data_IF_054459240299
#
_entry.id   IF_054459240299
#
_cell.length_a   1.000
_cell.length_b   1.000
_cell.length_c   1.000
_cell.angle_alpha   90.00
_cell.angle_beta   90.00
_cell.angle_gamma   90.00
#
_symmetry.space_group_name_H-M   'P 1'
#
loop_
_entity.id
_entity.type
_entity.pdbx_description
1 polymer ?
#
# COMPACT_ATOMS: atom_id res chain seq x y z
N UNK A 1 18.08 -23.79 -5.19
CA UNK A 1 17.32 -23.79 -6.11
C UNK A 1 15.73 -23.96 -5.54
N UNK A 2 14.49 -23.20 -5.51
CA UNK A 2 13.55 -23.65 -5.37
C UNK A 2 12.84 -25.05 -5.52
N UNK A 3 12.11 -25.60 -4.74
CA UNK A 3 11.14 -26.60 -5.27
C UNK A 3 10.86 -26.58 -6.13
N UNK A 4 10.72 -27.40 -7.45
CA UNK A 4 9.98 -27.59 -8.76
C UNK A 4 8.11 -27.40 -8.18
N UNK A 5 7.18 -26.70 -8.80
CA UNK A 5 5.70 -26.55 -8.67
C UNK A 5 5.72 -25.71 -7.32
N UNK A 6 6.58 -25.17 -6.19
CA UNK A 6 6.20 -24.49 -5.45
C UNK A 6 6.17 -22.92 -5.42
N UNK A 7 4.79 -22.91 -4.94
CA UNK A 7 4.64 -21.46 -4.74
C UNK A 7 5.96 -20.33 -5.00
N UNK A 8 5.83 -19.24 -5.46
CA UNK A 8 6.76 -18.21 -5.22
C UNK A 8 5.64 -17.20 -3.91
N UNK A 9 6.70 -16.94 -3.36
CA UNK A 9 5.90 -15.91 -2.06
C UNK A 9 5.00 -14.69 -2.66
N UNK A 10 5.26 -14.15 -3.89
CA UNK A 10 4.94 -13.49 -4.91
C UNK A 10 3.18 -13.83 -4.87
N UNK A 11 3.21 -15.03 -4.98
CA UNK A 11 1.61 -15.72 -5.30
C UNK A 11 0.65 -14.98 -4.54
N UNK A 12 0.38 -15.04 -3.25
CA UNK A 12 -0.13 -14.85 -2.14
C UNK A 12 -0.96 -12.87 -2.76
N UNK A 13 0.47 -12.42 -2.65
CA UNK A 13 0.15 -10.52 -3.25
C UNK A 13 -0.64 -10.60 -4.34
N UNK A 14 -0.63 -11.72 -5.92
CA UNK A 14 -0.79 -11.70 -6.66
C UNK A 14 -2.68 -11.99 -6.40
N UNK A 15 -2.97 -13.24 -5.96
CA UNK A 15 -4.32 -13.45 -5.07
C UNK A 15 -4.86 -12.49 -4.62
N UNK A 16 -4.35 -11.52 -3.71
CA UNK A 16 -4.83 -10.35 -3.24
C UNK A 16 -5.50 -9.62 -4.16
N UNK A 17 -4.41 -9.01 -5.09
CA UNK A 17 -4.65 -8.43 -6.11
C UNK A 17 -6.15 -8.29 -6.90
N UNK A 18 -6.08 -10.06 -7.47
CA UNK A 18 -7.05 -10.57 -7.98
C UNK A 18 -8.20 -10.38 -7.21
N UNK A 19 -8.00 -10.79 -6.09
CA UNK A 19 -9.40 -10.60 -5.00
C UNK A 19 -10.38 -9.11 -4.93
N UNK A 20 -9.30 -8.38 -4.78
CA UNK A 20 -10.04 -7.28 -4.27
C UNK A 20 -9.75 -6.03 -5.24
N UNK A 21 -8.94 -6.28 -6.97
CA UNK A 21 -8.85 -4.93 -7.31
C UNK A 21 -9.35 -5.93 -9.02
N UNK A 22 -10.71 -5.73 -8.71
CA UNK A 22 -11.50 -6.30 -9.78
C UNK A 22 -11.97 -5.20 -10.26
N UNK A 23 -12.65 -5.14 -11.57
CA UNK A 23 -13.36 -3.87 -12.03
C UNK A 23 -14.06 -2.53 -11.36
N UNK A 24 -12.42 -2.06 -11.16
CA UNK A 24 -12.82 -0.73 -10.52
C UNK A 24 -11.85 0.00 -11.67
N UNK A 25 -12.55 1.17 -11.13
CA UNK A 25 -11.88 2.32 -11.66
C UNK A 25 -10.83 2.98 -10.82
N UNK A 26 -10.17 3.56 -11.73
CA UNK A 26 -8.91 4.74 -10.99
C UNK A 26 -9.95 6.15 -10.28
N UNK A 27 -9.51 5.78 -8.76
CA UNK A 27 -9.75 7.19 -8.02
C UNK A 27 -9.15 8.51 -7.54
N UNK A 28 -7.93 8.40 -7.14
CA UNK A 28 -6.90 9.35 -6.81
C UNK A 28 -5.54 8.92 -6.95
N UNK A 29 -4.88 9.66 -6.02
CA UNK A 29 -3.14 9.10 -5.81
C UNK A 29 -2.54 10.37 -5.16
N UNK A 30 -2.37 9.74 -4.35
CA UNK A 30 -1.42 10.86 -3.21
C UNK A 30 0.27 10.27 -2.97
N UNK A 31 0.96 11.21 -2.27
CA UNK A 31 2.08 11.14 -1.59
C UNK A 31 2.02 11.87 -0.64
N UNK A 32 1.58 11.60 0.40
CA UNK A 32 1.60 12.38 1.76
C UNK A 32 2.85 12.25 2.69
N UNK A 33 2.97 12.94 3.84
CA UNK A 33 4.02 13.27 4.37
C UNK A 33 5.35 14.37 3.95
N UNK A 34 6.46 14.32 4.45
CA UNK A 34 7.41 15.55 4.03
C UNK A 34 8.43 14.93 3.19
N UNK A 35 8.80 15.25 2.57
CA UNK A 35 9.91 14.80 1.46
C UNK A 35 11.13 15.12 2.00
N UNK A 36 10.96 13.31 1.90
CA UNK A 36 12.23 12.92 3.40
C UNK A 36 12.66 11.44 2.61
N UNK A 37 12.43 11.35 2.00
CA UNK A 37 13.07 9.93 0.95
C UNK A 37 13.57 10.26 -0.37
N UNK A 38 15.10 9.75 -0.79
CA UNK A 38 15.90 10.15 -1.50
C UNK A 38 14.92 8.74 -2.89
N UNK A 39 14.43 9.59 -3.63
CA UNK A 39 13.66 8.77 -5.05
C UNK A 39 14.98 8.95 -6.20
N UNK A 40 14.23 8.02 -7.29
CA UNK A 40 15.13 7.91 -8.42
C UNK A 40 15.59 8.94 -8.77
N UNK A 41 16.88 9.12 -9.49
CA UNK A 41 17.35 10.71 -9.82
C UNK A 41 17.69 11.79 -8.78
N UNK A 42 18.09 11.20 -7.32
CA UNK A 42 18.30 12.19 -6.31
C UNK A 42 17.03 13.17 -6.10
N UNK A 43 15.85 12.91 -6.46
CA UNK A 43 14.62 13.93 -6.41
C UNK A 43 14.29 13.33 -4.60
N UNK A 44 13.77 14.65 -3.73
CA UNK A 44 13.19 14.38 -2.43
C UNK A 44 12.37 14.01 -3.00
N UNK A 45 11.41 13.00 -2.21
CA UNK A 45 9.76 12.62 -2.48
C UNK A 45 9.25 12.17 -0.64
N UNK A 46 7.53 12.58 -1.19
CA UNK A 46 7.50 12.20 0.33
C UNK A 46 7.24 10.72 1.03
N UNK A 47 7.15 10.75 1.79
CA UNK A 47 7.28 9.41 2.97
C UNK A 47 6.28 7.93 2.23
N UNK A 48 5.19 8.21 1.59
CA UNK A 48 4.01 7.78 1.24
C UNK A 48 3.61 7.77 0.01
N UNK A 49 3.54 5.88 -0.69
CA UNK A 49 2.45 6.56 -2.09
C UNK A 49 1.17 5.52 -1.45
N UNK A 50 -0.40 6.33 -1.75
CA UNK A 50 -1.57 5.46 -1.68
C UNK A 50 -1.86 5.47 -3.07
N UNK A 51 -2.80 4.84 -3.41
CA UNK A 51 -3.19 4.30 -4.59
C UNK A 51 -4.67 4.25 -4.27
N UNK A 52 -6.27 5.19 -5.18
CA UNK A 52 -7.17 4.51 -4.76
C UNK A 52 -7.87 4.14 -5.81
N UNK A 53 -8.96 3.44 -5.83
CA UNK A 53 -10.06 2.86 -7.02
C UNK A 53 -11.03 2.95 -5.99
N UNK A 54 -12.12 3.10 -6.76
CA UNK A 54 -13.77 2.78 -6.95
C UNK A 54 -14.16 1.59 -7.41
N UNK A 55 -14.77 0.71 -7.28
CA UNK A 55 -15.21 -0.42 -7.58
C UNK A 55 -16.79 0.16 -7.06
N UNK A 56 -17.70 0.46 -8.63
CA UNK A 56 -18.93 1.01 -8.74
C UNK A 56 -19.94 -0.41 -8.14
N UNK A 57 -19.52 -1.69 -9.00
CA UNK A 57 -20.86 -2.71 -8.18
C UNK A 57 -20.93 -3.02 -6.97
N UNK A 58 -19.98 -2.73 -6.20
CA UNK A 58 -20.11 -3.00 -5.04
C UNK A 58 -20.30 -1.71 -3.76
N UNK A 59 -19.82 -0.15 -4.36
CA UNK A 59 -19.73 1.25 -4.05
C UNK A 59 -18.65 0.98 -2.70
N UNK A 60 -17.62 0.44 -3.23
CA UNK A 60 -16.50 0.22 -2.55
C UNK A 60 -15.18 1.10 -2.74
N UNK A 61 -14.06 1.68 -1.76
CA UNK A 61 -13.06 2.32 -1.62
C UNK A 61 -12.16 1.79 -1.42
N UNK A 62 -11.02 1.09 -2.67
CA UNK A 62 -10.08 0.32 -2.24
C UNK A 62 -8.58 1.02 -1.83
N UNK A 63 -7.69 1.22 -1.54
CA UNK A 63 -6.32 2.44 -1.15
C UNK A 63 -5.49 1.14 -0.83
N UNK A 64 -5.00 1.20 -2.41
CA UNK A 64 -3.23 0.88 -1.64
C UNK A 64 -2.75 1.81 -1.19
N UNK A 65 -1.81 1.23 0.28
CA UNK A 65 -0.71 1.63 0.36
C UNK A 65 0.71 1.63 1.17
N UNK A 66 1.98 2.06 1.04
CA UNK A 66 3.40 2.02 1.31
C UNK A 66 4.17 3.01 1.43
N UNK A 67 5.22 2.12 2.37
CA UNK A 67 6.18 3.48 2.63
C UNK A 67 7.35 3.78 1.11
N UNK A 68 8.05 4.53 1.00
CA UNK A 68 8.57 5.30 -0.07
C UNK A 68 9.99 4.63 0.44
N UNK A 69 10.69 4.60 1.79
CA UNK A 69 11.65 4.69 2.30
C UNK A 69 12.07 4.32 3.92
N UNK A 70 13.14 3.68 3.91
CA UNK A 70 13.18 3.01 5.45
C UNK A 70 12.87 3.37 6.96
N UNK A 71 12.12 4.05 6.72
CA UNK A 71 11.70 4.44 7.91
C UNK A 71 10.08 3.97 8.10
N UNK A 72 9.43 3.35 9.26
CA UNK A 72 8.29 3.14 9.47
C UNK A 72 7.59 4.37 9.32
N UNK A 73 6.29 4.43 8.41
CA UNK A 73 5.20 5.34 8.17
C UNK A 73 4.47 5.58 8.87
N UNK A 74 3.23 6.04 8.69
CA UNK A 74 2.14 6.46 9.58
C UNK A 74 0.76 6.60 8.45
N UNK A 75 0.50 5.89 7.74
CA UNK A 75 -0.93 6.50 6.91
C UNK A 75 -2.28 6.94 7.68
N UNK A 76 -2.59 7.96 7.28
CA UNK A 76 -3.87 8.60 8.58
C UNK A 76 -4.84 8.70 6.85
N UNK A 77 -5.81 7.99 6.99
CA UNK A 77 -6.93 7.82 5.86
C UNK A 77 -7.89 8.21 6.28
N UNK A 78 -9.14 9.66 6.17
CA UNK A 78 -10.22 9.85 6.44
C UNK A 78 -11.27 8.49 6.16
N UNK A 79 -11.92 8.06 7.02
CA UNK A 79 -13.19 7.02 6.67
C UNK A 79 -14.35 7.96 6.13
N UNK A 80 -14.76 6.98 4.99
CA UNK A 80 -15.67 7.31 3.96
C UNK A 80 -17.07 6.75 4.58
N UNK A 81 -16.99 5.40 5.32
CA UNK A 81 -17.96 4.68 5.24
C UNK A 81 -18.60 5.06 6.72
N UNK A 82 -19.77 4.75 5.92
CA UNK A 82 -20.73 5.08 7.53
C UNK A 82 -21.03 4.21 8.73
N UNK A 83 -20.50 3.42 8.40
CA UNK A 83 -19.62 1.94 9.49
C UNK A 83 -18.73 2.43 10.23
N UNK A 84 -18.03 3.54 9.88
CA UNK A 84 -16.64 4.12 9.73
C UNK A 84 -15.47 2.54 10.29
N UNK A 85 -15.85 1.26 9.45
CA UNK A 85 -14.87 0.37 9.40
C UNK A 85 -14.45 -0.22 8.25
N UNK A 86 -13.63 -0.73 8.00
CA UNK A 86 -12.99 -0.88 7.19
C UNK A 86 -12.30 -2.74 7.36
N UNK A 87 -12.16 -3.26 5.94
CA UNK A 87 -11.45 -4.34 6.07
C UNK A 87 -9.47 -3.94 5.82
N UNK A 88 -8.65 -4.17 6.37
CA UNK A 88 -7.64 -4.14 6.44
C UNK A 88 -6.53 -5.54 5.77
N UNK A 89 -5.85 -5.71 4.43
CA UNK A 89 -5.61 -6.39 4.31
C UNK A 89 -3.93 -6.46 3.58
N UNK A 90 -2.99 -7.47 4.05
CA UNK A 90 -1.92 -7.44 4.02
C UNK A 90 -1.44 -8.19 2.24
N UNK A 91 -0.37 -7.85 1.93
CA UNK A 91 0.07 -8.68 1.36
C UNK A 91 0.16 -10.44 1.04
N UNK A 92 -0.49 -10.94 1.81
CA UNK A 92 0.51 -12.39 2.43
C UNK A 92 -1.22 -12.76 2.29
N UNK A 93 -2.54 -12.01 2.09
CA UNK A 93 -3.97 -12.19 2.09
C UNK A 93 -4.20 -12.51 3.82
N UNK A 94 -3.43 -11.77 4.81
CA UNK A 94 -4.04 -11.61 6.07
C UNK A 94 -4.75 -10.69 6.27
N UNK A 95 -6.13 -10.73 6.75
CA UNK A 95 -7.26 -9.65 6.84
C UNK A 95 -7.36 -9.21 8.11
N UNK A 96 -7.58 -8.29 9.13
CA UNK A 96 -8.06 -7.47 9.80
C UNK A 96 -9.28 -6.60 9.66
N UNK A 97 -10.50 -6.33 10.14
CA UNK A 97 -11.17 -5.31 10.63
C UNK A 97 -10.64 -4.38 11.76
N UNK A 98 -10.73 -2.97 10.93
CA UNK A 98 -10.25 -2.45 12.01
C UNK A 98 -11.58 -0.82 11.50
N UNK A 99 -11.78 -0.31 13.36
CA UNK A 99 -12.28 0.81 12.98
C UNK A 99 -11.41 2.48 12.90
N UNK A 100 -12.12 3.05 12.42
CA UNK A 100 -11.94 4.72 12.60
C UNK A 100 -12.03 5.23 13.90
N UNK A 101 -11.16 5.87 14.38
CA UNK A 101 -11.08 6.79 15.30
C UNK A 101 -11.06 7.87 15.00
N UNK A 102 -12.28 8.93 15.40
CA UNK A 102 -12.47 10.50 15.25
C UNK A 102 -12.35 10.39 13.83
N UNK A 103 -12.98 9.41 12.47
CA UNK A 103 -13.09 9.64 11.58
C UNK A 103 -11.86 8.97 10.68
N UNK A 104 -10.71 8.01 11.34
CA UNK A 104 -9.69 8.34 10.34
C UNK A 104 -9.26 7.18 10.91
N UNK A 105 -9.00 6.13 9.80
CA UNK A 105 -8.27 5.05 9.99
C UNK A 105 -6.54 5.24 9.70
N UNK A 106 -5.74 5.01 11.39
CA UNK A 106 -4.47 4.68 11.68
C UNK A 106 -4.01 3.66 11.14
N UNK A 107 -2.99 3.64 9.76
CA UNK A 107 -2.67 2.06 9.75
C UNK A 107 -0.67 2.27 9.46
N UNK A 108 -0.06 1.38 10.20
CA UNK A 108 1.80 1.50 10.42
C UNK A 108 2.08 0.76 8.98
N UNK A 109 3.27 1.04 8.44
CA UNK A 109 3.51 1.01 7.16
C UNK A 109 5.24 1.04 7.31
N UNK A 110 5.08 -0.38 7.28
CA UNK A 110 6.85 -0.95 7.05
C UNK A 110 7.42 -0.32 6.50
N UNK A 111 8.78 0.46 6.78
CA UNK A 111 9.99 0.42 5.73
C UNK A 111 9.94 -0.09 5.17
N UNK A 112 10.76 0.80 3.70
CA UNK A 112 11.68 -0.48 2.57
C UNK A 112 12.62 -0.81 3.07
N UNK A 113 12.67 -2.37 2.58
CA UNK A 113 13.82 -3.09 2.69
C UNK A 113 15.19 -2.86 1.80
N UNK A 114 14.16 -3.19 0.27
CA UNK A 114 14.70 -3.37 -1.06
C UNK A 114 15.69 -2.77 -1.40
N UNK A 115 17.18 -2.33 -1.39
CA UNK A 115 17.72 -1.70 -2.07
C UNK A 115 18.30 -2.23 -3.51
N UNK A 116 18.97 -1.61 -4.51
CA UNK A 116 19.46 -3.01 -5.73
C UNK A 116 20.80 -2.27 -5.10
N UNK A 117 21.76 -3.55 -5.26
CA UNK A 117 23.12 -3.27 -5.64
C UNK A 117 23.53 -2.72 -7.08
N UNK A 118 24.32 -2.08 -7.18
CA UNK A 118 25.09 -1.59 -8.04
C UNK A 118 26.28 -2.65 -8.74
N UNK A 119 26.60 -2.72 -9.80
CA UNK A 119 28.06 -3.52 -10.07
C UNK A 119 29.32 -2.91 -9.41
N UNK A 120 29.52 -2.00 -8.81
CA UNK A 120 30.44 -1.89 -7.82
C UNK A 120 30.29 -2.20 -6.56
N UNK A 121 29.42 -2.66 -6.33
CA UNK A 121 28.99 -3.67 -5.31
C UNK A 121 28.04 -2.18 -3.80
N UNK A 122 28.16 -0.83 -4.41
CA UNK A 122 27.32 0.11 -3.34
C UNK A 122 25.87 -0.57 -3.68
N UNK A 123 24.90 0.11 -2.75
CA UNK A 123 23.79 0.31 -2.56
C UNK A 123 23.06 1.49 -3.11
N UNK A 124 21.78 1.08 -3.61
CA UNK A 124 20.97 2.42 -4.00
C UNK A 124 20.49 3.80 -2.75
N UNK A 125 21.25 4.32 -3.07
CA UNK A 125 20.63 5.32 -1.92
C UNK A 125 18.96 5.37 -1.47
N UNK A 126 17.94 4.88 -2.73
CA UNK A 126 16.50 5.07 -2.98
C UNK A 126 15.92 3.69 -2.49
N UNK A 127 15.12 3.40 -2.80
CA UNK A 127 14.42 2.27 -2.20
C UNK A 127 13.27 1.68 -3.35
N UNK A 128 14.03 0.94 -4.60
CA UNK A 128 12.93 1.10 -5.94
C UNK A 128 11.16 0.96 -5.96
N UNK A 129 11.32 -0.36 -4.95
CA UNK A 129 10.09 -0.99 -4.83
C UNK A 129 9.28 -0.28 -3.46
N UNK A 130 9.83 0.35 -3.36
CA UNK A 130 9.04 0.48 -1.56
C UNK A 130 8.82 -0.43 -0.21
N UNK A 131 8.32 0.05 0.67
CA UNK A 131 8.24 -1.11 1.39
C UNK A 131 6.96 -1.94 1.43
N UNK A 132 6.68 -2.77 2.62
CA UNK A 132 5.28 -3.94 2.00
C UNK A 132 3.99 -3.33 2.26
N UNK A 133 3.15 -3.27 1.25
CA UNK A 133 2.12 -2.52 1.09
C UNK A 133 0.87 -3.20 1.71
N UNK A 134 -0.13 -2.13 2.23
CA UNK A 134 -1.23 -2.74 2.75
C UNK A 134 -2.32 -2.42 1.69
N UNK A 135 -3.45 -2.85 1.88
CA UNK A 135 -4.57 -2.48 1.23
C UNK A 135 -5.88 -2.22 2.05
N UNK A 136 -6.52 -0.69 1.98
CA UNK A 136 -7.20 -0.84 3.02
C UNK A 136 -8.80 -0.49 2.13
N UNK A 137 -9.86 -1.60 2.23
CA UNK A 137 -11.15 -1.25 1.52
C UNK A 137 -12.66 -1.09 2.66
N UNK A 138 -13.42 -0.42 2.30
CA UNK A 138 -14.16 0.01 2.89
C UNK A 138 -15.69 0.67 1.55
N UNK A 139 -16.83 0.47 2.34
CA UNK A 139 -17.67 1.14 1.48
C UNK A 139 -17.73 2.76 1.04
N UNK A 140 -17.92 3.30 0.31
CA UNK A 140 -18.07 4.77 0.25
C UNK A 140 -18.84 4.92 -0.64
N UNK A 141 -20.02 5.56 -0.25
CA UNK A 141 -21.45 6.42 -0.35
C UNK A 141 -21.47 7.79 -1.70
N UNK A 142 -20.21 7.72 -1.17
CA UNK A 142 -20.05 9.71 -2.10
C UNK A 142 -18.57 9.48 -2.57
N UNK A 143 -18.60 8.82 -3.38
CA UNK A 143 -17.12 9.09 -4.51
C UNK A 143 -17.42 10.23 -5.46
#
# INVERSE_FOLDING_TARGET
>A
HPQPETARASLAAYQVLTTYVTNVSPYWRERPGEPKCIGPGNVQTPGQEWIAFYQPDTGKRIVGMWALCADNETAVIAATSPTQTALLVAADGSTQTIAAQNGVYTIQLPGATNRNTFPDGTLTEFYPIGGRPFILIETDLNP
#
